data_IF_269350973505
#
_entry.id   IF_269350973505
#
_cell.length_a   1.000
_cell.length_b   1.000
_cell.length_c   1.000
_cell.angle_alpha   90.00
_cell.angle_beta   90.00
_cell.angle_gamma   90.00
#
_symmetry.space_group_name_H-M   'P 1'
#
loop_
_entity.id
_entity.type
_entity.pdbx_description
1 polymer ?
#
# COMPACT_ATOMS: atom_id res chain seq x y z
N UNK A 1 15.89 5.09 16.01
CA UNK A 1 16.37 3.41 15.30
C UNK A 1 16.80 3.48 13.95
N UNK A 2 16.03 3.56 13.31
CA UNK A 2 16.16 3.68 11.64
C UNK A 2 16.53 5.41 11.27
N UNK A 3 16.64 6.27 12.04
CA UNK A 3 17.02 7.62 11.95
C UNK A 3 18.37 7.82 12.18
N UNK A 4 19.23 6.71 13.06
CA UNK A 4 20.39 6.87 12.90
C UNK A 4 21.27 6.53 11.72
N UNK A 5 20.56 5.49 11.20
CA UNK A 5 20.93 4.93 9.98
C UNK A 5 20.98 6.33 8.91
N UNK A 6 20.15 6.91 8.85
CA UNK A 6 19.57 8.35 8.28
C UNK A 6 20.78 9.74 8.37
N UNK A 7 21.44 8.89 9.36
CA UNK A 7 22.01 10.29 10.27
C UNK A 7 23.74 10.04 9.60
N UNK A 8 23.75 8.75 9.68
CA UNK A 8 25.08 8.24 9.27
C UNK A 8 25.27 8.37 7.41
N UNK A 9 24.46 8.03 7.20
CA UNK A 9 23.79 7.64 5.85
C UNK A 9 24.56 9.49 5.11
N UNK A 10 23.47 10.23 5.63
CA UNK A 10 23.92 11.91 5.20
C UNK A 10 24.94 12.42 5.28
N UNK A 11 25.62 11.73 6.55
CA UNK A 11 27.20 12.45 6.86
C UNK A 11 27.92 11.82 6.24
N UNK A 12 27.89 10.42 5.30
CA UNK A 12 28.88 10.35 4.39
C UNK A 12 28.97 10.80 3.05
N UNK A 13 27.18 10.93 3.00
CA UNK A 13 27.48 11.88 1.54
C UNK A 13 28.14 13.19 1.26
N UNK A 14 27.48 13.96 3.06
CA UNK A 14 28.12 15.16 3.20
C UNK A 14 29.56 15.36 3.06
N UNK A 15 30.29 14.48 3.59
CA UNK A 15 31.89 13.92 3.17
C UNK A 15 32.36 14.03 1.77
N UNK A 16 31.65 13.21 1.38
CA UNK A 16 32.02 12.81 -0.14
C UNK A 16 31.73 13.70 -1.16
N UNK A 17 30.69 15.13 -0.41
CA UNK A 17 30.46 16.15 -0.98
C UNK A 17 31.69 17.60 -0.40
N UNK A 18 32.72 17.26 0.23
CA UNK A 18 33.80 17.92 1.27
C UNK A 18 32.84 18.68 1.91
N UNK A 19 31.71 18.56 3.00
CA UNK A 19 30.99 19.39 3.60
C UNK A 19 31.30 18.93 5.29
N UNK A 20 31.53 20.10 5.84
CA UNK A 20 31.79 19.55 7.61
C UNK A 20 30.42 18.84 8.15
N UNK A 21 29.16 19.31 7.73
CA UNK A 21 28.24 18.52 8.45
C UNK A 21 27.19 17.90 7.50
N UNK A 22 26.66 16.68 7.78
CA UNK A 22 25.13 16.10 6.87
C UNK A 22 23.81 16.78 7.95
N UNK A 23 22.83 17.38 6.88
CA UNK A 23 21.40 17.24 7.18
C UNK A 23 20.44 16.91 6.74
N UNK A 24 19.96 15.90 7.53
CA UNK A 24 18.50 15.32 7.10
C UNK A 24 17.44 15.22 7.80
N UNK A 25 16.23 15.14 7.78
CA UNK A 25 15.52 14.80 8.47
C UNK A 25 14.06 13.72 8.25
N UNK A 26 13.85 13.11 9.15
CA UNK A 26 12.98 12.06 8.94
C UNK A 26 11.69 11.81 9.67
N UNK A 27 10.75 12.12 8.35
CA UNK A 27 9.45 12.56 9.00
C UNK A 27 7.83 11.29 8.85
N UNK A 28 7.93 10.92 10.20
CA UNK A 28 6.52 9.68 10.32
C UNK A 28 5.57 10.57 9.52
N UNK A 29 4.34 9.88 8.79
CA UNK A 29 3.30 10.35 7.95
C UNK A 29 1.91 9.47 8.39
N UNK A 30 0.64 9.28 7.52
CA UNK A 30 -0.14 8.69 7.43
C UNK A 30 -0.57 8.22 8.86
N UNK A 31 -1.07 7.03 9.30
CA UNK A 31 -1.72 6.75 10.42
C UNK A 31 -0.89 6.72 11.32
N UNK A 32 0.60 6.94 11.70
CA UNK A 32 1.28 6.77 12.56
C UNK A 32 1.27 8.20 13.08
N UNK A 33 1.30 9.59 12.11
CA UNK A 33 0.84 10.44 12.79
C UNK A 33 -0.32 11.53 13.22
N UNK A 34 -1.00 10.51 12.83
CA UNK A 34 -3.02 10.75 13.33
C UNK A 34 -2.95 10.02 14.08
N UNK A 35 -1.82 9.29 14.95
CA UNK A 35 -1.99 8.50 16.22
C UNK A 35 -2.96 7.29 15.54
N UNK A 36 -3.79 7.01 14.21
CA UNK A 36 -4.68 6.43 14.31
C UNK A 36 -4.01 4.85 13.51
N UNK A 37 -2.85 4.78 14.29
CA UNK A 37 -2.47 3.36 13.51
C UNK A 37 -3.21 2.51 14.13
N UNK A 38 -3.21 0.99 13.65
CA UNK A 38 -3.72 -0.31 14.41
C UNK A 38 -2.51 -0.95 14.24
N UNK A 39 -2.76 -2.26 15.38
CA UNK A 39 -1.09 -3.02 15.18
C UNK A 39 -0.49 -3.64 14.33
N UNK A 40 -1.46 -3.78 13.21
CA UNK A 40 -0.66 -4.65 11.79
C UNK A 40 -0.85 -3.15 10.66
N UNK A 41 -0.37 -2.25 11.54
CA UNK A 41 0.03 -0.66 10.67
C UNK A 41 1.22 -0.65 10.64
N UNK A 42 1.32 -0.77 9.05
CA UNK A 42 3.29 -0.22 8.68
C UNK A 42 3.27 1.31 9.20
N UNK A 43 4.72 1.58 9.39
CA UNK A 43 5.35 3.17 9.80
C UNK A 43 5.61 3.44 8.25
N UNK A 44 4.83 4.54 7.74
CA UNK A 44 4.88 5.17 6.47
C UNK A 44 5.99 6.62 7.51
N UNK A 45 7.11 6.75 6.65
CA UNK A 45 8.32 7.29 6.74
C UNK A 45 8.72 7.99 5.19
N UNK A 46 9.10 9.67 5.47
CA UNK A 46 9.98 9.98 4.82
C UNK A 46 11.44 10.55 4.91
N UNK A 47 12.54 10.16 4.02
CA UNK A 47 13.58 10.61 4.41
C UNK A 47 13.77 11.75 3.55
N UNK A 48 14.02 13.08 4.18
CA UNK A 48 13.41 14.30 3.43
C UNK A 48 15.74 15.20 3.52
N UNK A 49 16.48 15.02 2.33
CA UNK A 49 17.55 14.97 2.09
C UNK A 49 17.93 16.54 1.65
N UNK A 50 18.98 17.13 1.52
CA UNK A 50 19.26 18.44 1.45
C UNK A 50 19.77 17.75 -0.44
N UNK A 51 20.45 19.37 -0.93
CA UNK A 51 20.43 19.31 -2.56
C UNK A 51 21.52 18.77 -2.97
N UNK A 52 22.64 18.04 -2.01
CA UNK A 52 24.08 17.43 -1.97
C UNK A 52 23.92 15.86 -2.21
N UNK A 53 22.22 15.33 -1.77
CA UNK A 53 22.04 14.06 -1.60
C UNK A 53 21.16 13.83 -3.06
N UNK A 54 21.37 12.40 -3.47
CA UNK A 54 20.37 11.70 -4.93
C UNK A 54 19.34 11.14 -4.66
N UNK A 55 18.46 10.29 -5.23
CA UNK A 55 17.76 8.95 -4.99
C UNK A 55 18.61 7.80 -5.64
N UNK A 56 19.81 8.09 -6.06
CA UNK A 56 20.71 6.74 -6.43
C UNK A 56 21.34 7.09 -4.92
N UNK A 57 22.02 8.03 -4.21
CA UNK A 57 22.36 7.37 -3.23
C UNK A 57 21.97 7.32 -2.04
N UNK A 58 20.46 7.32 -1.86
CA UNK A 58 19.60 6.77 -1.49
C UNK A 58 19.15 5.60 -1.26
N UNK A 59 18.81 5.00 -2.75
CA UNK A 59 18.69 3.62 -3.41
C UNK A 59 20.55 2.53 -3.03
N UNK A 60 21.37 3.04 -2.99
CA UNK A 60 22.58 2.21 -3.11
C UNK A 60 23.15 2.49 -1.68
N UNK A 61 23.66 3.72 -1.11
CA UNK A 61 24.51 3.67 0.11
C UNK A 61 23.10 3.64 1.31
N UNK A 62 22.33 4.14 1.48
CA UNK A 62 21.20 4.04 2.46
C UNK A 62 20.48 2.83 2.22
N UNK A 63 19.96 1.61 0.99
CA UNK A 63 19.60 0.76 0.81
C UNK A 63 20.92 -0.34 1.71
N UNK A 64 22.07 -0.20 1.66
CA UNK A 64 23.23 -1.20 1.65
C UNK A 64 23.36 -0.99 3.49
N UNK A 65 23.21 0.45 3.77
CA UNK A 65 23.23 0.05 5.15
C UNK A 65 22.00 -0.37 6.54
N UNK A 66 20.51 -0.18 5.43
CA UNK A 66 19.31 -0.74 5.75
C UNK A 66 19.76 -2.24 5.62
N UNK A 67 20.13 -3.04 4.57
CA UNK A 67 20.45 -4.47 4.26
C UNK A 67 21.67 -4.44 5.30
N UNK A 68 22.72 -4.24 5.72
CA UNK A 68 23.72 -4.76 6.56
C UNK A 68 23.48 -4.42 8.25
N UNK A 69 22.17 -4.19 8.26
CA UNK A 69 21.75 -3.70 10.14
C UNK A 69 20.88 -5.21 10.40
N UNK A 70 21.47 -5.70 11.79
CA UNK A 70 21.45 -6.87 12.31
C UNK A 70 20.04 -7.58 12.40
N UNK A 71 19.06 -6.13 13.00
CA UNK A 71 17.31 -6.62 13.19
C UNK A 71 16.63 -6.13 11.91
N UNK A 72 17.11 -6.14 10.81
CA UNK A 72 15.89 -5.61 9.87
C UNK A 72 16.07 -7.02 8.56
N UNK A 73 14.55 -7.07 8.49
CA UNK A 73 14.58 -8.32 7.60
C UNK A 73 13.53 -7.79 6.18
N UNK A 74 13.38 -8.62 5.35
CA UNK A 74 12.12 -8.79 4.38
C UNK A 74 12.17 -7.02 3.50
N UNK A 75 13.58 -6.68 3.14
CA UNK A 75 14.12 -5.44 2.54
C UNK A 75 13.57 -5.80 1.11
N UNK A 76 13.66 -4.53 0.61
CA UNK A 76 13.24 -4.62 -0.75
C UNK A 76 12.83 -3.07 -1.36
N UNK A 77 13.31 -2.91 -2.46
CA UNK A 77 13.39 -1.68 -3.02
C UNK A 77 12.41 -1.47 -4.11
N UNK A 78 11.71 -0.47 -3.99
CA UNK A 78 10.37 -0.06 -5.26
C UNK A 78 11.09 1.46 -6.11
N UNK A 79 12.29 1.04 -7.21
CA UNK A 79 12.75 2.54 -7.81
C UNK A 79 11.77 3.14 -8.60
N UNK A 80 11.00 2.32 -9.44
CA UNK A 80 10.27 2.74 -10.82
C UNK A 80 8.87 3.19 -10.29
N UNK A 81 8.22 3.26 -8.70
CA UNK A 81 6.85 3.61 -8.53
C UNK A 81 6.92 5.33 -8.58
N UNK A 82 5.57 5.64 -8.62
CA UNK A 82 4.96 7.07 -8.41
C UNK A 82 6.48 7.95 -7.16
N UNK A 83 6.20 6.81 -5.75
CA UNK A 83 6.58 7.57 -4.86
C UNK A 83 7.68 6.42 -4.28
N UNK A 84 8.92 6.35 -5.02
CA UNK A 84 10.22 5.56 -5.00
C UNK A 84 10.06 5.13 -3.62
N UNK A 85 10.42 3.91 -3.48
CA UNK A 85 10.28 3.81 -1.26
C UNK A 85 11.09 2.56 -1.60
N UNK A 86 12.12 2.05 0.07
CA UNK A 86 12.67 1.09 0.43
C UNK A 86 11.22 0.73 1.59
N UNK A 87 10.90 -0.52 1.07
CA UNK A 87 9.84 -1.77 2.39
C UNK A 87 11.06 -2.39 3.19
N UNK A 88 10.95 -2.68 4.63
CA UNK A 88 11.33 -3.36 5.73
C UNK A 88 11.13 -3.82 6.36
N UNK A 89 10.91 -5.13 7.59
CA UNK A 89 10.86 -5.23 8.86
C UNK A 89 12.20 -4.72 9.85
N UNK A 90 11.73 -3.98 10.67
CA UNK A 90 12.88 -3.57 11.63
C UNK A 90 12.24 -3.86 13.26
N UNK A 91 12.42 -4.85 14.42
CA UNK A 91 12.28 -5.06 15.30
C UNK A 91 10.28 -5.24 15.21
N UNK A 92 10.22 -6.80 14.09
CA UNK A 92 8.55 -6.69 14.03
C UNK A 92 7.86 -5.73 13.51
N UNK A 93 8.41 -4.07 13.16
CA UNK A 93 7.71 -3.13 12.61
C UNK A 93 7.91 -2.98 10.95
N UNK A 94 6.86 -3.48 10.31
CA UNK A 94 7.21 -3.04 8.69
C UNK A 94 6.85 -1.75 8.75
N UNK A 95 8.01 -1.29 7.83
CA UNK A 95 8.32 0.28 7.77
C UNK A 95 8.65 0.65 6.01
N UNK A 96 7.75 1.65 5.55
CA UNK A 96 7.68 2.50 4.23
C UNK A 96 8.68 3.82 4.45
N UNK A 97 9.87 3.76 3.97
CA UNK A 97 11.01 4.31 3.54
C UNK A 97 10.61 5.62 2.50
N UNK A 98 10.34 6.52 2.02
CA UNK A 98 9.93 6.65 1.12
C UNK A 98 11.16 8.26 0.85
N UNK A 99 11.33 8.83 -0.22
CA UNK A 99 12.40 9.80 0.20
C UNK A 99 12.23 11.03 -0.90
N UNK A 100 12.43 12.12 -0.56
CA UNK A 100 12.16 13.39 -1.05
C UNK A 100 13.58 14.65 -0.85
N UNK A 101 14.05 15.14 -1.88
CA UNK A 101 15.22 16.02 -1.96
C UNK A 101 14.36 17.37 -2.01
N UNK A 102 14.98 18.07 -0.84
CA UNK A 102 14.70 19.68 -1.60
C UNK A 102 16.22 20.62 -1.46
N UNK A 103 15.68 21.39 -2.49
CA UNK A 103 17.01 22.73 -2.84
C UNK A 103 17.78 23.28 -1.77
N UNK A 104 18.14 22.98 -0.32
CA UNK A 104 18.66 23.56 0.30
C UNK A 104 20.03 22.83 1.18
N UNK A 105 20.57 23.49 1.61
CA UNK A 105 21.93 22.75 2.08
C UNK A 105 22.10 22.22 3.86
N UNK A 106 20.53 22.52 4.20
CA UNK A 106 19.83 22.57 5.81
C UNK A 106 18.76 21.72 5.53
N UNK A 107 18.37 21.05 6.37
CA UNK A 107 16.98 20.14 6.24
C UNK A 107 16.37 20.79 7.85
N UNK A 108 15.10 21.35 7.31
CA UNK A 108 14.41 21.89 8.65
C UNK A 108 14.10 20.86 9.30
N UNK A 109 13.84 20.73 10.87
CA UNK A 109 13.74 20.25 11.82
C UNK A 109 11.57 19.84 11.33
N UNK A 110 11.13 18.56 11.69
CA UNK A 110 9.68 18.58 11.74
C UNK A 110 8.99 19.17 12.40
N UNK A 111 9.58 19.93 13.63
CA UNK A 111 8.84 21.34 13.95
C UNK A 111 8.53 22.40 13.24
N UNK A 112 9.22 22.45 12.37
CA UNK A 112 9.43 23.66 11.23
C UNK A 112 8.73 23.10 9.90
N UNK A 113 8.16 22.59 9.67
CA UNK A 113 8.03 21.47 8.65
C UNK A 113 6.09 21.77 9.11
N UNK A 114 5.98 22.26 9.84
CA UNK A 114 4.36 22.33 10.06
C UNK A 114 3.31 23.59 9.15
N UNK A 115 4.68 24.33 9.12
CA UNK A 115 4.19 25.45 8.01
C UNK A 115 3.92 24.91 6.31
N UNK A 116 2.78 24.84 6.42
CA UNK A 116 1.96 24.27 4.96
C UNK A 116 2.95 24.54 3.62
N UNK A 117 3.65 25.47 3.64
CA UNK A 117 4.37 25.58 2.17
C UNK A 117 5.74 25.91 1.79
N UNK A 118 6.38 25.30 3.49
CA UNK A 118 7.86 25.43 3.24
C UNK A 118 8.53 24.74 2.44
N UNK A 119 7.94 23.39 2.11
CA UNK A 119 9.12 22.41 1.57
C UNK A 119 8.78 22.38 0.12
N UNK A 120 7.09 22.28 -0.98
CA UNK A 120 7.06 22.56 -1.73
C UNK A 120 7.34 23.48 -3.17
N UNK A 121 8.05 24.49 -2.58
CA UNK A 121 8.79 26.08 -3.27
C UNK A 121 10.16 24.92 -3.55
N UNK A 122 10.79 24.38 -2.72
CA UNK A 122 12.15 23.92 -2.47
C UNK A 122 12.47 22.58 -3.16
N UNK A 123 11.09 22.36 -3.75
CA UNK A 123 11.03 20.72 -4.06
C UNK A 123 11.58 20.85 -5.94
N UNK A 124 12.43 20.58 -6.24
CA UNK A 124 12.26 20.62 -7.47
C UNK A 124 12.05 19.62 -8.77
N UNK A 125 11.49 18.13 -8.15
CA UNK A 125 11.13 16.80 -9.02
C UNK A 125 9.75 16.24 -8.31
N UNK A 126 9.00 15.75 -9.11
CA UNK A 126 7.52 15.14 -8.84
C UNK A 126 8.14 14.30 -7.73
N UNK A 127 8.64 13.28 -8.16
CA UNK A 127 9.03 12.07 -7.18
C UNK A 127 9.17 13.00 -5.48
N UNK A 128 9.79 13.39 -5.51
CA UNK A 128 9.92 13.96 -4.12
C UNK A 128 9.05 15.02 -4.18
N UNK A 129 8.06 15.18 -4.30
CA UNK A 129 6.93 16.11 -3.77
C UNK A 129 6.01 15.11 -3.33
N UNK A 130 5.56 14.21 -3.97
CA UNK A 130 4.47 13.22 -3.60
C UNK A 130 4.54 12.72 -1.94
N UNK A 131 5.73 11.83 -1.25
CA UNK A 131 6.04 11.85 -0.18
C UNK A 131 5.78 13.15 0.72
N UNK A 132 6.03 14.38 0.33
CA UNK A 132 6.05 15.69 1.21
C UNK A 132 4.25 16.34 1.02
N UNK A 133 3.77 15.89 0.05
CA UNK A 133 2.27 15.63 -0.01
C UNK A 133 1.90 15.21 1.22
N UNK A 134 2.10 13.77 1.37
CA UNK A 134 1.43 13.14 2.23
C UNK A 134 1.65 13.36 3.87
N UNK A 135 2.93 14.06 4.47
CA UNK A 135 3.16 15.16 5.25
C UNK A 135 2.25 15.78 5.55
N UNK A 136 1.91 16.97 4.43
CA UNK A 136 1.30 17.85 4.45
C UNK A 136 -0.74 17.40 4.70
N UNK A 137 -0.98 16.56 3.91
CA UNK A 137 -2.13 16.04 4.53
C UNK A 137 -2.28 15.96 5.99
N UNK A 138 -1.61 14.96 6.15
CA UNK A 138 -1.57 14.97 7.60
C UNK A 138 -1.85 16.37 8.65
N UNK A 139 -0.97 17.37 7.88
CA UNK A 139 -1.43 18.23 9.04
C UNK A 139 -2.41 19.03 8.59
N UNK A 140 -2.60 19.08 7.66
CA UNK A 140 -3.87 19.91 7.13
C UNK A 140 -4.91 18.97 7.97
N UNK A 141 -5.47 17.84 7.77
CA UNK A 141 -6.02 16.87 8.76
C UNK A 141 -6.48 17.22 10.19
N UNK A 142 -4.97 17.36 10.98
CA UNK A 142 -4.99 17.86 12.26
C UNK A 142 -5.11 19.17 12.72
N UNK A 143 -4.85 20.41 11.47
CA UNK A 143 -5.38 22.06 11.68
C UNK A 143 -7.33 21.97 10.87
N UNK A 144 -7.38 21.28 10.40
CA UNK A 144 -8.79 20.96 9.97
C UNK A 144 -9.87 20.49 11.10
N UNK A 145 -9.61 20.22 11.97
CA UNK A 145 -10.12 19.29 13.25
C UNK A 145 -10.43 20.18 14.33
N UNK A 146 -11.15 21.21 14.44
CA UNK A 146 -10.60 21.98 15.80
C UNK A 146 -10.54 21.22 16.90
N UNK A 147 -11.65 20.21 17.45
CA UNK A 147 -11.67 20.10 18.64
C UNK A 147 -11.69 18.61 18.61
N UNK A 148 -10.81 17.95 19.69
CA UNK A 148 -10.81 16.94 20.32
C UNK A 148 -10.20 15.97 19.47
N UNK A 149 -8.52 15.61 19.39
CA UNK A 149 -7.50 14.85 18.53
C UNK A 149 -7.99 13.44 18.71
N UNK A 150 -8.36 12.88 20.04
CA UNK A 150 -8.45 11.38 20.69
C UNK A 150 -9.93 11.16 20.11
N UNK A 151 -10.96 11.94 20.14
CA UNK A 151 -12.30 11.14 19.29
C UNK A 151 -12.04 11.17 18.19
N UNK A 152 -11.43 12.21 16.80
CA UNK A 152 -10.78 11.58 15.88
C UNK A 152 -9.85 10.77 15.30
N UNK A 153 -8.58 10.14 16.57
CA UNK A 153 -8.05 9.19 16.37
C UNK A 153 -8.69 7.69 16.65
N UNK A 154 -9.67 8.10 17.41
CA UNK A 154 -10.81 6.62 18.09
C UNK A 154 -11.34 6.32 16.94
N UNK A 155 -12.18 7.54 16.08
CA UNK A 155 -13.20 7.75 15.01
C UNK A 155 -12.51 6.96 13.79
N UNK A 156 -11.31 6.98 13.35
CA UNK A 156 -10.52 7.01 12.43
C UNK A 156 -10.00 5.31 13.02
N UNK A 157 -9.64 5.07 14.17
CA UNK A 157 -8.94 3.34 14.31
C UNK A 157 -10.61 2.80 14.02
N UNK A 158 -11.98 2.71 14.69
CA UNK A 158 -12.98 2.13 14.93
C UNK A 158 -13.35 2.07 13.09
N UNK A 159 -13.26 3.13 12.21
CA UNK A 159 -13.43 3.68 10.89
C UNK A 159 -12.66 2.38 10.12
N UNK A 160 -11.33 2.10 10.42
CA UNK A 160 -10.30 1.47 9.98
C UNK A 160 -10.85 0.14 9.93
N UNK A 161 -10.94 -0.28 11.38
CA UNK A 161 -10.56 -1.66 11.80
C UNK A 161 -12.51 -2.12 11.63
N UNK A 162 -13.28 -1.53 11.13
CA UNK A 162 -14.65 -2.24 10.44
C UNK A 162 -14.14 -2.49 8.98
N UNK A 163 -13.33 -1.25 8.40
CA UNK A 163 -13.51 -1.51 7.04
C UNK A 163 -12.61 -2.98 6.28
N UNK A 164 -11.84 -3.14 8.01
CA UNK A 164 -11.14 -4.21 7.56
C UNK A 164 -12.23 -5.48 7.92
N UNK A 165 -12.95 -5.28 8.91
CA UNK A 165 -14.10 -6.38 8.98
C UNK A 165 -14.83 -6.74 8.09
N UNK A 166 -15.12 -5.31 7.09
CA UNK A 166 -16.48 -5.86 5.85
C UNK A 166 -15.20 -5.75 4.53
N UNK A 167 -13.74 -6.02 4.87
CA UNK A 167 -12.74 -6.52 3.80
C UNK A 167 -13.35 -5.48 2.88
N UNK A 168 -13.44 -3.91 2.94
CA UNK A 168 -13.51 -3.22 2.04
C UNK A 168 -12.19 -2.53 2.57
N UNK A 169 -11.08 -2.39 2.89
CA UNK A 169 -10.33 -1.77 3.46
C UNK A 169 -9.20 -2.62 2.63
N UNK A 170 -8.38 -1.67 1.91
CA UNK A 170 -6.86 -2.09 1.55
C UNK A 170 -6.99 -1.38 0.14
N UNK A 171 -6.09 -0.76 -0.18
CA UNK A 171 -5.23 -0.01 -1.33
C UNK A 171 -3.53 -0.56 -1.28
N UNK A 172 -3.76 -1.24 -2.75
CA UNK A 172 -2.46 -1.27 -3.01
C UNK A 172 -2.48 -0.28 -4.92
N UNK A 173 -1.43 0.65 -5.22
CA UNK A 173 -1.59 1.48 -5.65
C UNK A 173 -2.22 1.37 -7.25
N UNK A 174 -3.21 2.28 -7.95
CA UNK A 174 -2.97 2.64 -9.12
C UNK A 174 -2.94 4.02 -9.71
N UNK A 175 -3.32 4.28 -10.81
CA UNK A 175 -2.52 5.10 -11.84
C UNK A 175 -3.10 6.34 -11.93
N UNK A 176 -3.32 7.31 -10.60
CA UNK A 176 -3.34 8.84 -10.81
C UNK A 176 -2.90 9.77 -9.76
N UNK A 177 -2.84 10.76 -10.11
CA UNK A 177 -2.05 11.97 -9.33
C UNK A 177 -2.35 12.56 -8.01
N UNK A 178 -2.83 12.05 -7.11
CA UNK A 178 -3.80 12.85 -6.21
C UNK A 178 -4.05 11.58 -5.19
N UNK A 179 -5.61 11.86 -4.18
CA UNK A 179 -6.00 10.74 -3.80
C UNK A 179 -7.18 10.38 -4.55
N UNK A 180 -6.43 9.90 -5.76
CA UNK A 180 -7.11 8.92 -6.33
C UNK A 180 -7.69 7.72 -5.63
N UNK A 181 -8.35 7.08 -4.95
CA UNK A 181 -8.97 5.85 -4.88
C UNK A 181 -9.06 5.00 -6.00
N UNK A 182 -8.47 3.92 -5.26
CA UNK A 182 -8.58 3.07 -6.58
C UNK A 182 -9.57 2.25 -6.93
N UNK A 183 -10.92 2.83 -6.29
CA UNK A 183 -12.35 2.52 -6.80
C UNK A 183 -12.49 2.88 -8.12
N UNK A 184 -13.19 1.44 -8.24
CA UNK A 184 -13.75 1.43 -9.62
C UNK A 184 -15.36 1.37 -9.18
N UNK A 185 -16.46 1.18 -10.83
CA UNK A 185 -18.04 1.08 -10.64
C UNK A 185 -18.64 0.65 -9.42
N UNK A 186 -17.78 -1.12 -9.39
CA UNK A 186 -17.81 -2.33 -8.49
C UNK A 186 -17.26 -2.07 -6.99
N UNK A 187 -16.35 -1.77 -6.99
CA UNK A 187 -16.19 -1.52 -5.56
C UNK A 187 -16.22 -0.21 -4.67
N UNK A 188 -17.05 0.67 -5.35
CA UNK A 188 -17.66 1.90 -4.89
C UNK A 188 -19.13 1.38 -4.91
N UNK A 189 -20.04 0.53 -5.40
CA UNK A 189 -21.08 -0.26 -5.18
C UNK A 189 -20.87 -0.89 -3.69
N UNK A 190 -19.99 -1.73 -3.63
CA UNK A 190 -19.40 -2.36 -2.38
C UNK A 190 -19.20 -1.29 -1.12
N UNK A 191 -18.82 -0.53 -1.29
CA UNK A 191 -18.70 0.51 -0.49
C UNK A 191 -19.58 1.28 0.37
N UNK A 192 -20.66 1.55 -0.67
CA UNK A 192 -21.85 1.95 -0.56
C UNK A 192 -22.67 1.63 0.16
N UNK A 193 -22.73 0.13 -0.08
CA UNK A 193 -23.74 -0.85 0.27
C UNK A 193 -23.31 -0.96 1.66
N UNK A 194 -21.89 -1.43 2.14
CA UNK A 194 -21.29 -1.57 3.59
C UNK A 194 -21.73 -0.15 4.24
N UNK A 195 -21.35 0.81 3.90
CA UNK A 195 -21.77 2.52 4.54
C UNK A 195 -23.18 2.18 4.87
N UNK A 196 -24.16 1.87 4.34
CA UNK A 196 -26.08 2.08 4.34
C UNK A 196 -25.73 0.44 5.10
N UNK A 197 -25.48 -0.68 5.30
CA UNK A 197 -26.05 -1.64 6.56
C UNK A 197 -25.03 -0.98 7.64
N UNK A 198 -23.95 -0.16 7.89
CA UNK A 198 -23.54 -0.34 9.05
C UNK A 198 -24.21 1.03 9.47
N UNK A 199 -24.99 2.20 8.43
CA UNK A 199 -25.60 3.15 9.30
C UNK A 199 -26.81 2.89 9.92
N UNK A 200 -27.51 1.41 9.20
CA UNK A 200 -28.31 0.75 9.91
C UNK A 200 -28.13 0.29 11.52
N UNK A 201 -27.53 -0.40 11.06
CA UNK A 201 -26.51 -1.05 12.31
C UNK A 201 -26.05 0.18 13.45
N UNK A 202 -26.38 1.28 13.17
CA UNK A 202 -25.33 2.07 14.19
C UNK A 202 -27.11 3.16 14.76
N UNK A 203 -28.13 3.51 13.98
CA UNK A 203 -29.17 3.81 14.58
C UNK A 203 -30.15 2.55 15.81
N UNK A 204 -29.71 1.95 15.64
CA UNK A 204 -30.27 0.86 16.89
C UNK A 204 -28.76 -0.05 17.29
N UNK A 205 -27.64 0.67 17.49
CA UNK A 205 -26.93 0.05 17.85
C UNK A 205 -26.95 -0.63 19.53
N UNK A 206 -26.95 -1.68 19.61
CA UNK A 206 -27.39 -2.71 20.61
C UNK A 206 -25.66 -3.06 21.54
N UNK A 207 -25.40 -3.61 19.96
CA UNK A 207 -23.87 -4.01 20.38
C UNK A 207 -22.74 -4.15 19.53
N UNK A 208 -21.45 -3.66 19.82
CA UNK A 208 -20.51 -3.44 18.70
C UNK A 208 -20.29 -4.33 18.07
N UNK A 209 -20.10 -5.60 18.81
CA UNK A 209 -20.01 -6.66 17.90
C UNK A 209 -20.81 -7.52 16.90
N UNK A 210 -21.77 -6.26 16.43
CA UNK A 210 -22.78 -6.29 15.34
C UNK A 210 -22.34 -5.70 14.12
N UNK A 211 -21.59 -4.73 14.27
CA UNK A 211 -20.74 -3.82 13.53
C UNK A 211 -19.65 -4.07 12.93
N UNK A 212 -18.75 -5.11 13.87
CA UNK A 212 -17.49 -5.22 13.79
C UNK A 212 -17.18 -7.09 13.15
N UNK A 213 -18.56 -7.80 12.75
CA UNK A 213 -18.60 -8.43 12.65
C UNK A 213 -18.17 -8.96 10.68
N UNK A 214 -17.02 -9.70 10.88
CA UNK A 214 -16.13 -9.95 9.45
C UNK A 214 -17.08 -10.40 8.59
N UNK A 215 -17.08 -10.24 7.76
CA UNK A 215 -18.20 -10.58 5.99
C UNK A 215 -17.19 -11.61 6.15
N UNK A 216 -18.59 -12.55 5.39
CA UNK A 216 -18.51 -14.06 5.47
C UNK A 216 -18.40 -14.02 3.82
N UNK A 217 -17.40 -13.98 2.87
CA UNK A 217 -17.98 -14.48 1.17
C UNK A 217 -18.65 -15.19 1.34
N UNK A 218 -18.39 -16.34 1.45
CA UNK A 218 -18.94 -17.55 1.19
C UNK A 218 -20.85 -17.61 1.49
N UNK A 219 -21.16 -16.51 2.17
CA UNK A 219 -22.51 -16.43 2.40
C UNK A 219 -23.45 -15.40 1.81
N UNK A 220 -22.50 -14.85 0.80
CA UNK A 220 -23.10 -13.63 0.01
C UNK A 220 -22.73 -13.58 -1.49
N UNK A 221 -22.13 -14.84 -2.19
CA UNK A 221 -21.48 -14.79 -3.45
C UNK A 221 -21.65 -16.25 -3.28
N UNK A 222 -22.00 -16.59 -4.45
CA UNK A 222 -22.05 -18.23 -4.80
C UNK A 222 -20.75 -18.83 -5.97
N UNK A 223 -20.32 -17.56 -6.33
CA UNK A 223 -18.93 -18.09 -7.46
C UNK A 223 -17.51 -17.26 -7.12
N UNK A 224 -16.46 -18.03 -7.27
CA UNK A 224 -15.48 -17.51 -7.14
C UNK A 224 -14.42 -18.04 -8.65
N UNK A 225 -13.77 -17.10 -9.08
CA UNK A 225 -12.47 -16.77 -9.77
C UNK A 225 -11.67 -17.04 -8.59
N UNK A 226 -10.73 -18.12 -8.60
CA UNK A 226 -9.55 -18.08 -7.88
C UNK A 226 -8.05 -18.03 -8.54
N UNK A 227 -7.13 -16.64 -8.54
CA UNK A 227 -6.17 -16.50 -8.38
C UNK A 227 -4.95 -17.36 -7.66
N UNK A 228 -4.08 -18.15 -8.32
CA UNK A 228 -3.44 -19.05 -7.84
C UNK A 228 -1.60 -18.18 -8.13
N UNK A 229 -1.17 -17.79 -7.32
CA UNK A 229 0.25 -17.89 -7.50
C UNK A 229 1.30 -18.87 -6.83
N UNK A 230 2.27 -19.48 -7.83
CA UNK A 230 2.80 -20.41 -7.40
C UNK A 230 4.61 -20.04 -7.54
N UNK A 231 5.17 -20.15 -5.90
CA UNK A 231 6.36 -19.72 -6.14
C UNK A 231 7.36 -21.21 -5.74
N UNK A 232 8.76 -20.82 -5.43
CA UNK A 232 9.39 -22.29 -5.16
C UNK A 232 10.10 -21.64 -3.97
N UNK A 233 10.59 -19.83 -4.14
CA UNK A 233 11.15 -19.12 -3.18
C UNK A 233 10.22 -18.30 -2.36
N UNK A 234 10.26 -18.05 -1.43
CA UNK A 234 9.41 -17.04 -0.33
C UNK A 234 10.00 -15.60 -0.61
N UNK A 235 11.09 -15.22 -0.87
CA UNK A 235 11.67 -13.67 -1.13
C UNK A 235 10.69 -13.54 -2.42
N UNK A 236 10.67 -14.08 -3.43
CA UNK A 236 10.15 -14.25 -4.93
C UNK A 236 8.94 -14.20 -4.45
N UNK A 237 8.29 -14.81 -3.81
CA UNK A 237 6.59 -14.84 -3.42
C UNK A 237 6.11 -13.39 -3.55
N UNK A 238 6.89 -12.81 -2.16
CA UNK A 238 6.09 -11.76 -1.86
C UNK A 238 6.19 -10.70 -3.04
N UNK A 239 7.66 -10.65 -4.15
CA UNK A 239 6.94 -9.47 -5.64
C UNK A 239 6.52 -10.29 -5.74
N UNK A 240 5.76 -10.89 -6.27
CA UNK A 240 4.59 -11.63 -7.01
C UNK A 240 3.55 -11.02 -6.36
N UNK A 241 3.18 -11.75 -5.52
CA UNK A 241 2.11 -11.08 -4.23
C UNK A 241 1.78 -9.31 -4.36
N UNK A 242 2.80 -8.59 -3.98
CA UNK A 242 3.31 -7.71 -4.37
C UNK A 242 2.40 -7.08 -6.12
N UNK A 243 3.54 -7.38 -6.96
CA UNK A 243 2.99 -7.42 -8.59
C UNK A 243 1.57 -7.45 -9.32
N UNK A 244 1.04 -8.62 -8.77
CA UNK A 244 -0.18 -9.18 -8.73
C UNK A 244 -1.13 -8.45 -8.53
N UNK A 245 -1.06 -7.89 -7.35
CA UNK A 245 -2.23 -7.05 -6.31
C UNK A 245 -2.24 -5.99 -7.16
N UNK A 246 -0.95 -5.00 -7.71
CA UNK A 246 -0.79 -3.77 -8.42
C UNK A 246 -1.66 -4.40 -9.36
N UNK A 247 -2.03 -4.82 -10.04
CA UNK A 247 -2.62 -5.03 -10.91
C UNK A 247 -4.68 -5.48 -11.30
N UNK A 248 -4.76 -5.57 -10.14
CA UNK A 248 -5.99 -6.25 -9.64
C UNK A 248 -7.12 -4.87 -10.22
N UNK A 249 -6.68 -3.55 -10.18
CA UNK A 249 -7.87 -2.77 -10.77
C UNK A 249 -7.71 -3.07 -12.50
N UNK A 250 -6.74 -2.92 -12.88
CA UNK A 250 -6.73 -3.37 -14.46
C UNK A 250 -7.36 -4.70 -14.43
N UNK A 251 -7.38 -5.26 -13.84
CA UNK A 251 -7.94 -7.16 -14.24
C UNK A 251 -9.73 -6.94 -14.45
N UNK A 252 -10.07 -6.06 -12.79
CA UNK A 252 -11.84 -5.80 -12.95
C UNK A 252 -12.07 -5.10 -13.95
N UNK A 253 -11.44 -4.15 -14.45
CA UNK A 253 -11.62 -3.31 -15.49
C UNK A 253 -12.06 -3.77 -16.66
N UNK A 254 -11.07 -4.52 -17.28
CA UNK A 254 -11.60 -5.68 -17.99
C UNK A 254 -12.58 -6.46 -18.08
N UNK A 255 -12.27 -7.27 -17.01
CA UNK A 255 -13.47 -8.35 -16.49
C UNK A 255 -15.27 -7.52 -16.54
N UNK A 256 -15.05 -6.23 -16.47
CA UNK A 256 -15.92 -5.41 -16.23
C UNK A 256 -16.56 -4.87 -17.87
N UNK A 257 -15.48 -4.42 -18.79
CA UNK A 257 -15.57 -4.17 -20.17
C UNK A 257 -16.51 -5.46 -20.93
N UNK A 258 -15.42 -6.56 -20.87
CA UNK A 258 -15.97 -7.65 -21.37
C UNK A 258 -16.79 -8.66 -20.74
N UNK A 259 -17.90 -8.56 -19.59
CA UNK A 259 -18.69 -9.61 -19.33
C UNK A 259 -19.93 -8.53 -18.52
N UNK A 260 -19.73 -7.53 -18.70
CA UNK A 260 -20.73 -6.29 -17.88
C UNK A 260 -21.22 -6.47 -16.32
N UNK A 261 -20.37 -7.35 -15.83
CA UNK A 261 -20.52 -8.15 -14.03
C UNK A 261 -19.58 -7.23 -13.43
N UNK A 262 -20.38 -7.10 -12.25
CA UNK A 262 -19.82 -6.35 -10.83
C UNK A 262 -18.79 -7.93 -10.56
N UNK A 263 -17.33 -7.47 -10.06
CA UNK A 263 -16.72 -8.09 -9.60
C UNK A 263 -15.91 -7.55 -8.20
N UNK A 264 -16.32 -7.94 -7.11
CA UNK A 264 -15.78 -8.15 -5.55
C UNK A 264 -14.47 -8.77 -5.59
N UNK A 265 -13.57 -8.20 -5.06
CA UNK A 265 -12.00 -8.58 -5.00
C UNK A 265 -12.26 -8.62 -3.62
N UNK A 266 -11.57 -10.05 -3.26
CA UNK A 266 -11.32 -10.70 -1.83
C UNK A 266 -9.68 -10.30 -1.66
N UNK A 267 -9.67 -9.13 -1.33
CA UNK A 267 -7.67 -8.91 -0.77
C UNK A 267 -6.77 -9.93 0.06
N UNK A 268 -7.59 -10.72 0.27
CA UNK A 268 -7.12 -11.46 1.83
C UNK A 268 -6.52 -12.72 0.74
N UNK A 269 -5.15 -12.56 1.52
CA UNK A 269 -4.56 -13.54 1.11
C UNK A 269 -4.83 -15.20 1.71
N UNK A 270 -4.86 -16.46 0.94
CA UNK A 270 -5.00 -17.53 1.75
C UNK A 270 -3.76 -18.83 1.14
N UNK A 271 -2.96 -18.95 2.44
CA UNK A 271 -1.79 -20.34 2.00
C UNK A 271 -2.34 -21.20 1.78
N UNK A 272 -2.03 -22.08 0.72
CA UNK A 272 -2.52 -23.51 0.70
C UNK A 272 -1.30 -24.32 0.32
N UNK A 273 -0.94 -25.23 0.83
CA UNK A 273 0.07 -26.31 0.73
C UNK A 273 0.76 -26.94 1.91
N UNK A 274 0.54 -28.75 2.30
CA UNK A 274 1.16 -29.44 3.13
C UNK A 274 2.69 -29.86 2.28
N UNK A 275 2.41 -29.70 1.04
CA UNK A 275 3.95 -30.25 0.42
C UNK A 275 5.12 -29.42 0.32
N UNK A 276 6.47 -29.75 0.89
CA UNK A 276 7.64 -28.94 1.38
C UNK A 276 8.28 -27.91 0.07
N UNK A 277 7.53 -27.65 -1.05
CA UNK A 277 8.17 -26.82 -1.78
C UNK A 277 7.52 -25.70 -2.15
N UNK A 278 5.90 -26.10 -2.37
CA UNK A 278 5.28 -25.02 -3.13
C UNK A 278 4.44 -23.98 -2.44
N UNK A 279 4.19 -22.82 -2.66
CA UNK A 279 3.43 -21.74 -1.66
C UNK A 279 2.45 -21.75 -2.69
N UNK A 280 1.20 -21.53 -2.07
CA UNK A 280 0.60 -21.23 -3.21
C UNK A 280 -0.22 -20.42 -2.63
N UNK A 281 -0.80 -18.94 -3.03
CA UNK A 281 -1.56 -17.92 -2.56
C UNK A 281 -2.86 -17.78 -3.39
N UNK A 282 -4.14 -18.23 -2.54
CA UNK A 282 -5.48 -17.80 -3.65
C UNK A 282 -5.79 -16.14 -3.50
N UNK A 283 -6.53 -15.63 -4.67
CA UNK A 283 -7.00 -14.45 -4.44
C UNK A 283 -9.03 -14.67 -5.30
N UNK A 284 -10.29 -14.86 -4.73
CA UNK A 284 -11.60 -15.08 -4.47
C UNK A 284 -12.15 -13.56 -5.17
N UNK A 285 -12.66 -13.97 -6.61
CA UNK A 285 -13.25 -12.83 -6.96
C UNK A 285 -14.53 -12.99 -7.81
N UNK A 286 -15.78 -12.58 -7.19
CA UNK A 286 -16.89 -12.64 -7.68
C UNK A 286 -17.45 -12.34 -9.34
N UNK A 287 -18.60 -13.16 -9.89
CA UNK A 287 -18.95 -12.65 -10.85
C UNK A 287 -20.73 -12.59 -11.03
N UNK A 288 -21.77 -11.81 -10.99
CA UNK A 288 -22.45 -12.04 -11.21
C UNK A 288 -23.45 -12.58 -11.93
N UNK A 289 -23.81 -14.07 -12.14
CA UNK A 289 -24.70 -14.33 -12.81
C UNK A 289 -24.15 -14.52 -14.44
N UNK A 290 -23.82 -15.75 -14.77
CA UNK A 290 -23.60 -16.37 -16.04
C UNK A 290 -22.96 -17.37 -16.70
N UNK A 291 -23.11 -18.67 -16.73
CA UNK A 291 -21.99 -19.93 -17.33
C UNK A 291 -21.72 -19.58 -19.21
N UNK A 292 -22.56 -18.36 -19.50
CA UNK A 292 -21.46 -17.71 -20.48
C UNK A 292 -20.52 -17.31 -20.34
N UNK A 293 -19.90 -16.69 -19.17
CA UNK A 293 -18.93 -15.92 -18.75
C UNK A 293 -17.48 -17.50 -18.60
N UNK A 294 -17.82 -18.38 -18.51
CA UNK A 294 -16.77 -19.29 -18.55
C UNK A 294 -15.78 -20.20 -20.21
N UNK A 295 -17.20 -19.83 -20.93
CA UNK A 295 -16.65 -20.16 -21.97
C UNK A 295 -15.88 -18.43 -22.66
N UNK A 296 -16.27 -17.68 -22.48
CA UNK A 296 -15.44 -16.04 -22.80
C UNK A 296 -13.82 -16.12 -22.38
N UNK A 297 -14.02 -16.60 -21.19
CA UNK A 297 -12.91 -16.24 -20.31
C UNK A 297 -12.03 -17.26 -20.59
N UNK A 298 -11.79 -18.88 -20.88
CA UNK A 298 -11.01 -19.68 -21.46
C UNK A 298 -10.18 -19.32 -22.05
N UNK A 299 -10.96 -18.58 -23.42
CA UNK A 299 -10.47 -17.83 -24.48
C UNK A 299 -9.50 -16.64 -24.30
N UNK A 300 -10.15 -16.15 -22.96
CA UNK A 300 -9.32 -14.92 -22.86
C UNK A 300 -7.76 -14.92 -21.88
N UNK A 301 -7.84 -15.84 -20.97
CA UNK A 301 -6.67 -16.14 -20.37
C UNK A 301 -5.40 -16.13 -20.78
N UNK A 302 -4.90 -16.65 -22.05
CA UNK A 302 -3.98 -15.81 -22.73
C UNK A 302 -3.98 -14.60 -23.15
N UNK A 303 -4.93 -13.57 -23.37
CA UNK A 303 -4.46 -12.11 -23.98
C UNK A 303 -4.09 -11.58 -22.36
N UNK A 304 -4.64 -12.04 -21.40
CA UNK A 304 -4.11 -11.52 -20.12
C UNK A 304 -2.98 -11.85 -20.01
N UNK A 305 -2.38 -12.92 -19.51
CA UNK A 305 -1.46 -13.79 -19.35
C UNK A 305 -0.15 -12.71 -20.14
N UNK A 306 -0.63 -12.40 -21.54
CA UNK A 306 0.44 -11.48 -22.27
C UNK A 306 0.47 -10.65 -22.14
N UNK A 307 -0.27 -9.29 -21.25
CA UNK A 307 -0.18 -8.50 -21.47
C UNK A 307 0.32 -7.66 -20.11
N UNK A 308 0.36 -9.06 -18.97
CA UNK A 308 0.18 -8.69 -17.75
C UNK A 308 2.20 -8.96 -17.27
N UNK A 309 2.46 -10.18 -18.02
CA UNK A 309 4.03 -10.87 -17.63
C UNK A 309 4.85 -11.40 -18.91
N UNK A 310 5.88 -11.03 -18.91
CA UNK A 310 7.07 -11.91 -19.83
C UNK A 310 6.90 -13.15 -19.91
N UNK A 311 7.26 -13.40 -21.12
CA UNK A 311 6.79 -14.90 -21.86
C UNK A 311 6.89 -16.04 -20.46
N UNK A 312 7.79 -16.21 -19.68
CA UNK A 312 8.88 -16.93 -19.20
C UNK A 312 7.80 -17.04 -17.57
N UNK A 313 6.98 -16.25 -17.29
CA UNK A 313 6.54 -16.01 -16.31
C UNK A 313 4.45 -16.44 -16.15
N UNK A 314 4.58 -16.92 -17.19
CA UNK A 314 2.99 -17.47 -17.41
C UNK A 314 3.03 -19.26 -16.71
N UNK A 315 3.98 -19.72 -16.39
CA UNK A 315 3.76 -20.92 -15.63
C UNK A 315 3.62 -20.83 -13.82
N UNK A 316 3.70 -19.74 -13.32
CA UNK A 316 3.80 -19.59 -11.82
C UNK A 316 2.51 -19.19 -11.80
N UNK A 317 1.23 -18.19 -12.47
CA UNK A 317 0.48 -17.72 -11.97
C UNK A 317 -0.66 -18.84 -12.63
N UNK A 318 -1.72 -19.64 -12.14
CA UNK A 318 -3.16 -20.65 -12.40
C UNK A 318 -4.16 -19.47 -12.14
N UNK A 319 -5.16 -19.58 -12.96
CA UNK A 319 -6.50 -18.95 -12.59
C UNK A 319 -7.34 -20.12 -12.93
N UNK A 320 -8.21 -20.32 -11.86
CA UNK A 320 -9.23 -21.39 -11.72
C UNK A 320 -10.50 -20.81 -11.33
N UNK A 321 -11.92 -21.20 -11.95
CA UNK A 321 -12.90 -20.99 -11.33
C UNK A 321 -13.77 -21.88 -10.80
N UNK A 322 -14.34 -22.06 -9.75
CA UNK A 322 -14.30 -23.17 -8.69
C UNK A 322 -15.99 -22.98 -8.99
N UNK A 323 -16.58 -23.99 -9.58
CA UNK A 323 -17.90 -24.33 -10.31
C UNK A 323 -19.05 -24.72 -9.02
#
# INVERSE_FOLDING_TARGET
MYYYLVHEWVLNVAHDNKLSEGSAEVVPYGSFRLQAYLPSSDLDVVVIGPRYTSKDQFFSQLLEMILCHPETSNVRSIESGKVPLIKFRMYEVAVDVAYARIDDLFVPKNEELKDEIFCFSRVTTRESLLPLQSVAVNYFIHKSVPYNGEILTQAIQLLKYWAKCRKIYGNKPGTSEYCSSNVNSTTLKRIVAELQVGASITKDLTCWSSLLEKYRYGLHHERFLKIYISVTDKKMLDQWIDFVKSRFVTLIDILKKDTNFDCDPNLTEFSCGESSRTKIMVYLWNFMKCAIIFIKWRAKKRRYLSRVSPREWHHFMLLDIDD
#
